data_IF_234135592645
#
_entry.id   IF_234135592645
#
_cell.length_a   1.000
_cell.length_b   1.000
_cell.length_c   1.000
_cell.angle_alpha   90.00
_cell.angle_beta   90.00
_cell.angle_gamma   90.00
#
_symmetry.space_group_name_H-M   'P 1'
#
loop_
_entity.id
_entity.type
_entity.pdbx_description
1 polymer ?
#
# COMPACT_ATOMS: atom_id res chain seq x y z
N UNK A 1 -22.80 28.89 24.06
CA UNK A 1 -23.29 28.00 24.09
C UNK A 1 -21.84 27.21 23.40
N UNK A 2 -21.81 26.43 24.44
CA UNK A 2 -21.06 25.66 25.36
C UNK A 2 -20.62 24.00 24.67
N UNK A 3 -19.49 24.55 24.13
CA UNK A 3 -19.24 22.79 23.50
C UNK A 3 -17.93 22.14 24.74
N UNK A 4 -19.32 21.01 25.26
CA UNK A 4 -18.64 19.88 26.50
C UNK A 4 -17.47 19.69 25.96
N UNK A 5 -16.17 20.41 27.01
CA UNK A 5 -15.74 19.61 27.19
C UNK A 5 -15.93 18.14 28.11
N UNK A 6 -15.85 17.02 27.69
CA UNK A 6 -15.06 15.60 28.12
C UNK A 6 -14.20 16.05 29.26
N UNK A 7 -14.14 15.74 30.45
CA UNK A 7 -13.01 15.65 31.45
C UNK A 7 -12.21 14.61 31.05
N UNK A 8 -10.50 14.64 30.18
CA UNK A 8 -10.32 13.40 30.41
C UNK A 8 -9.92 12.91 31.98
N UNK A 9 -10.20 11.89 31.87
CA UNK A 9 -9.79 11.24 33.35
C UNK A 9 -8.47 10.77 33.60
N UNK A 10 -7.58 11.59 34.49
CA UNK A 10 -6.57 11.09 34.72
C UNK A 10 -6.14 9.24 34.35
N UNK A 11 -4.90 9.76 33.46
CA UNK A 11 -3.94 8.50 33.68
C UNK A 11 -3.92 7.88 35.28
N UNK A 12 -4.61 6.43 35.20
CA UNK A 12 -3.62 5.72 36.48
C UNK A 12 -2.54 5.43 36.10
N UNK A 13 -2.06 5.44 37.72
CA UNK A 13 -0.37 5.62 37.59
C UNK A 13 -0.25 4.12 36.94
N UNK A 14 -0.94 3.24 37.35
CA UNK A 14 -0.45 2.24 36.38
C UNK A 14 -0.26 1.89 34.88
N UNK A 15 -1.61 2.98 34.46
CA UNK A 15 -1.52 2.78 32.79
C UNK A 15 -0.15 4.09 32.73
N UNK A 16 0.43 4.96 33.15
CA UNK A 16 0.94 5.87 33.46
C UNK A 16 2.89 4.90 33.33
N UNK A 17 2.84 3.75 34.18
CA UNK A 17 3.82 3.02 34.33
C UNK A 17 4.20 2.40 33.05
N UNK A 18 2.74 1.84 32.35
CA UNK A 18 2.90 0.96 30.96
C UNK A 18 3.50 1.87 30.03
N UNK A 19 2.75 2.88 29.89
CA UNK A 19 3.17 3.73 28.92
C UNK A 19 4.89 3.71 28.65
N UNK A 20 5.52 3.90 30.15
CA UNK A 20 6.80 4.67 30.30
C UNK A 20 7.86 3.45 30.57
N UNK A 21 7.38 1.99 30.06
CA UNK A 21 7.99 0.70 30.15
C UNK A 21 8.05 0.26 28.46
N UNK A 22 7.35 0.92 28.12
CA UNK A 22 6.85 0.56 26.17
C UNK A 22 8.06 1.44 25.63
N UNK A 23 8.06 3.07 26.26
CA UNK A 23 8.31 3.96 25.42
C UNK A 23 10.23 3.58 26.05
N UNK A 24 10.70 2.87 26.97
CA UNK A 24 11.72 2.62 27.34
C UNK A 24 12.85 1.21 26.16
N UNK A 25 11.45 0.36 26.53
CA UNK A 25 11.73 -0.41 25.29
C UNK A 25 12.19 -0.54 23.82
N UNK A 26 10.97 0.48 23.58
CA UNK A 26 11.22 1.24 21.86
C UNK A 26 12.63 1.87 21.96
N UNK A 27 13.02 2.76 23.22
CA UNK A 27 14.33 3.56 23.01
C UNK A 27 15.49 2.63 23.06
N UNK A 28 15.20 1.34 23.80
CA UNK A 28 16.15 0.13 23.91
C UNK A 28 16.43 -0.43 22.73
N UNK A 29 15.29 -0.38 21.72
CA UNK A 29 15.63 -1.02 20.23
C UNK A 29 15.84 -0.01 19.41
N UNK A 30 15.33 1.09 19.76
CA UNK A 30 16.33 2.06 18.78
C UNK A 30 17.70 2.31 19.13
N UNK A 31 17.89 2.56 20.40
CA UNK A 31 19.60 2.29 20.49
C UNK A 31 20.22 0.98 20.14
N UNK A 32 19.94 0.03 20.08
CA UNK A 32 20.22 -0.92 19.25
C UNK A 32 20.82 -0.73 17.95
N UNK A 33 19.77 -0.71 16.96
CA UNK A 33 19.45 -0.25 15.49
C UNK A 33 20.38 1.10 15.52
N UNK A 34 20.68 1.96 16.09
CA UNK A 34 21.55 2.99 15.74
C UNK A 34 23.03 2.45 16.14
N UNK A 35 23.31 1.74 16.76
CA UNK A 35 24.90 0.81 17.01
C UNK A 35 26.06 0.89 15.95
N UNK A 36 26.87 1.93 15.40
CA UNK A 36 27.61 1.54 14.55
C UNK A 36 28.49 0.26 14.46
N UNK A 37 28.74 0.05 15.32
CA UNK A 37 29.79 -1.16 16.26
C UNK A 37 29.16 -2.64 15.64
N UNK A 38 27.98 -2.82 14.94
CA UNK A 38 27.15 -3.79 14.45
C UNK A 38 27.39 -4.21 13.21
N UNK A 39 27.70 -2.61 12.40
CA UNK A 39 27.87 -2.46 10.60
C UNK A 39 29.33 -2.72 10.45
N UNK A 40 30.22 -2.02 11.54
CA UNK A 40 31.33 -2.11 11.23
C UNK A 40 31.74 -4.28 11.73
N UNK A 41 31.41 -4.52 12.89
CA UNK A 41 31.39 -6.33 12.80
C UNK A 41 30.96 -6.65 11.68
N UNK A 42 29.87 -6.49 10.92
CA UNK A 42 29.90 -7.10 9.81
C UNK A 42 30.56 -6.70 8.30
N UNK A 43 30.63 -5.49 8.47
CA UNK A 43 31.56 -4.87 7.25
C UNK A 43 32.80 -5.89 7.47
N UNK A 44 33.49 -5.78 8.90
CA UNK A 44 34.94 -6.47 9.33
C UNK A 44 34.91 -8.37 8.88
N UNK A 45 33.83 -8.85 9.17
CA UNK A 45 33.67 -10.22 8.49
C UNK A 45 33.11 -10.50 7.37
N UNK A 46 32.75 -9.72 6.57
CA UNK A 46 32.40 -9.76 4.66
C UNK A 46 33.82 -9.60 4.50
N UNK A 47 35.06 -8.90 4.89
CA UNK A 47 36.31 -8.44 4.41
C UNK A 47 36.90 -9.95 4.82
N UNK A 48 36.38 -10.82 5.80
CA UNK A 48 37.42 -11.99 5.83
C UNK A 48 37.05 -12.99 5.02
N UNK A 49 35.47 -13.00 4.98
CA UNK A 49 35.30 -14.02 4.23
C UNK A 49 35.57 -13.91 2.67
N UNK A 50 35.69 -12.41 2.22
CA UNK A 50 36.18 -12.62 0.56
C UNK A 50 37.90 -12.60 0.53
N UNK A 51 38.33 -12.73 2.04
CA UNK A 51 39.80 -13.06 2.40
C UNK A 51 39.75 -14.53 2.33
N UNK A 52 39.07 -15.17 2.28
CA UNK A 52 38.86 -16.30 2.54
C UNK A 52 39.17 -17.46 1.17
N UNK A 53 39.83 -18.44 1.31
CA UNK A 53 40.42 -19.01 0.02
C UNK A 53 39.08 -19.70 -0.90
N UNK A 54 39.07 -19.69 -1.58
CA UNK A 54 38.14 -20.77 -2.44
C UNK A 54 38.18 -21.96 -3.32
N UNK A 55 39.38 -21.81 -3.50
CA UNK A 55 40.20 -23.17 -3.83
C UNK A 55 41.41 -23.70 -3.03
N UNK A 56 41.70 -24.88 -3.28
CA UNK A 56 42.64 -25.98 -2.45
C UNK A 56 43.68 -24.95 -2.20
N UNK A 57 44.41 -24.22 -3.07
CA UNK A 57 45.60 -23.40 -3.04
C UNK A 57 45.63 -22.81 -1.49
N UNK A 58 46.95 -23.51 -0.73
CA UNK A 58 47.42 -22.54 0.21
C UNK A 58 47.70 -21.39 -0.28
N UNK A 59 46.89 -20.30 0.32
CA UNK A 59 47.71 -18.82 0.74
C UNK A 59 49.00 -18.15 0.84
N UNK A 60 49.61 -17.43 0.46
CA UNK A 60 51.10 -17.23 0.40
C UNK A 60 51.51 -16.91 1.77
N UNK A 61 50.73 -16.52 2.50
CA UNK A 61 50.93 -16.72 4.21
C UNK A 61 50.64 -18.01 4.45
N UNK A 62 50.62 -19.27 4.02
CA UNK A 62 50.96 -20.78 4.58
C UNK A 62 49.09 -20.64 5.59
N UNK A 63 49.53 -22.18 6.20
CA UNK A 63 48.22 -22.49 7.02
C UNK A 63 48.06 -21.30 8.27
N UNK A 64 48.84 -20.90 8.56
CA UNK A 64 49.08 -19.93 10.31
C UNK A 64 48.59 -19.27 9.81
N UNK A 65 48.02 -18.29 8.67
CA UNK A 65 47.94 -17.35 8.24
C UNK A 65 46.06 -17.37 8.31
N UNK A 66 45.67 -18.34 7.39
CA UNK A 66 44.71 -19.32 7.71
C UNK A 66 43.71 -19.76 8.94
N UNK A 67 44.90 -19.91 9.86
CA UNK A 67 44.21 -20.40 11.26
C UNK A 67 44.06 -19.08 11.94
N UNK A 68 44.69 -17.66 11.40
CA UNK A 68 44.34 -16.59 12.21
C UNK A 68 42.99 -15.84 11.81
N UNK A 69 42.65 -16.33 10.41
CA UNK A 69 41.73 -15.27 9.54
C UNK A 69 40.34 -16.22 10.17
N UNK A 70 40.53 -17.59 10.25
CA UNK A 70 39.39 -18.59 10.60
C UNK A 70 39.36 -17.82 11.92
N UNK A 71 40.09 -18.34 12.95
CA UNK A 71 39.92 -16.98 14.23
C UNK A 71 38.89 -15.79 14.66
N UNK A 72 39.65 -15.14 13.54
CA UNK A 72 38.90 -13.63 13.66
C UNK A 72 37.44 -13.46 12.98
N UNK A 73 37.31 -14.67 11.94
CA UNK A 73 35.81 -14.60 11.12
C UNK A 73 35.17 -15.51 12.15
N UNK A 74 35.58 -16.91 12.61
CA UNK A 74 34.75 -17.61 14.17
C UNK A 74 34.71 -16.85 15.20
N UNK A 75 35.35 -15.25 15.26
CA UNK A 75 34.77 -14.37 16.71
C UNK A 75 33.67 -13.43 16.52
N UNK A 76 34.05 -13.08 14.70
CA UNK A 76 33.08 -11.94 14.79
C UNK A 76 31.78 -12.29 14.08
N UNK A 77 31.84 -13.54 13.09
CA UNK A 77 30.65 -14.33 13.03
C UNK A 77 29.34 -14.67 14.43
N UNK A 78 30.10 -14.47 15.65
CA UNK A 78 29.83 -14.82 16.87
C UNK A 78 29.26 -13.66 17.71
N UNK A 79 30.26 -12.87 17.54
CA UNK A 79 29.90 -11.68 17.84
C UNK A 79 28.49 -10.96 17.10
N UNK A 80 28.38 -11.15 15.57
CA UNK A 80 27.01 -10.66 14.90
C UNK A 80 26.09 -11.46 15.34
N UNK A 81 26.58 -12.67 15.60
CA UNK A 81 24.81 -13.72 16.06
C UNK A 81 24.60 -13.17 17.96
N UNK A 82 25.50 -12.77 18.66
CA UNK A 82 25.35 -12.42 19.97
C UNK A 82 24.61 -10.59 19.47
N UNK A 83 24.70 -9.72 18.93
CA UNK A 83 24.19 -8.70 18.56
C UNK A 83 22.66 -8.85 18.21
N UNK A 84 22.49 -10.26 17.04
CA UNK A 84 21.12 -10.46 16.29
C UNK A 84 20.08 -11.02 17.43
N UNK A 85 20.91 -11.42 18.21
CA UNK A 85 20.59 -12.36 19.55
C UNK A 85 19.97 -11.27 20.17
N UNK A 86 20.59 -10.23 20.66
CA UNK A 86 19.88 -9.09 21.19
C UNK A 86 19.07 -7.92 21.07
N UNK A 87 19.16 -8.18 19.92
CA UNK A 87 18.15 -6.91 19.18
C UNK A 87 16.45 -8.18 18.88
N UNK A 88 16.79 -9.59 18.63
CA UNK A 88 15.75 -9.82 18.37
C UNK A 88 14.79 -9.54 20.20
N UNK A 89 15.45 -10.21 21.08
CA UNK A 89 14.88 -10.18 22.45
C UNK A 89 14.59 -8.90 22.98
N UNK A 90 15.12 -7.58 22.82
CA UNK A 90 14.35 -6.42 22.92
C UNK A 90 13.54 -5.80 21.72
N UNK A 91 13.45 -6.79 20.31
CA UNK A 91 11.98 -6.40 19.44
C UNK A 91 10.99 -7.48 20.40
N UNK A 92 11.12 -8.66 21.30
CA UNK A 92 10.19 -9.49 21.61
C UNK A 92 9.38 -8.41 22.98
N UNK A 93 10.46 -7.79 23.76
CA UNK A 93 9.78 -7.18 24.87
C UNK A 93 9.25 -5.67 24.29
N UNK A 94 9.87 -5.09 23.57
CA UNK A 94 8.77 -4.37 22.91
C UNK A 94 7.43 -4.88 22.43
N UNK A 95 7.75 -5.49 22.05
CA UNK A 95 5.99 -6.50 21.54
C UNK A 95 5.50 -7.10 22.02
N UNK A 96 5.70 -7.39 23.40
CA UNK A 96 4.80 -8.02 24.74
C UNK A 96 4.45 -6.27 25.25
N UNK A 97 5.56 -5.48 25.48
CA UNK A 97 5.06 -4.11 25.97
C UNK A 97 3.88 -3.43 25.46
N UNK A 98 4.00 -3.38 24.11
CA UNK A 98 2.99 -2.84 23.38
C UNK A 98 1.63 -3.49 23.18
N UNK A 99 1.73 -4.72 22.93
CA UNK A 99 0.49 -5.46 23.31
C UNK A 99 -0.05 -5.45 24.36
N UNK A 100 0.02 -4.91 25.61
CA UNK A 100 -0.08 -5.10 26.67
C UNK A 100 -1.05 -3.47 26.82
N UNK A 101 -0.19 -2.68 26.13
CA UNK A 101 -0.89 -1.40 26.23
C UNK A 101 -2.35 -1.50 24.68
N UNK A 102 -1.79 -2.26 24.12
CA UNK A 102 -3.62 -2.65 23.39
C UNK A 102 -4.45 -3.20 23.84
N UNK A 103 -4.41 -4.22 24.94
CA UNK A 103 -5.06 -5.15 26.02
C UNK A 103 -5.74 -3.99 26.68
N UNK A 104 -5.02 -3.05 27.45
CA UNK A 104 -5.44 -2.09 27.99
C UNK A 104 -6.75 -1.18 27.38
N UNK A 105 -6.35 -0.74 26.29
CA UNK A 105 -6.87 -0.14 25.17
C UNK A 105 -8.49 -0.81 24.90
N UNK A 106 -8.16 -2.14 24.25
CA UNK A 106 -9.35 -2.52 24.13
C UNK A 106 -10.31 -3.08 25.17
N UNK A 107 -9.39 -3.32 26.34
CA UNK A 107 -10.15 -3.45 27.36
C UNK A 107 -11.11 -2.26 28.33
N UNK A 108 -10.36 -1.16 27.96
CA UNK A 108 -11.07 0.29 28.41
C UNK A 108 -11.99 0.67 27.70
N UNK A 109 -12.19 0.49 26.64
CA UNK A 109 -13.37 0.74 25.16
C UNK A 109 -14.35 -0.30 25.45
N UNK A 110 -14.21 -1.61 26.15
CA UNK A 110 -15.58 -2.23 25.90
C UNK A 110 -16.08 -1.68 28.08
N UNK A 111 -16.01 -0.91 28.57
CA UNK A 111 -16.33 -0.60 29.94
C UNK A 111 -17.75 0.57 29.28
N UNK A 112 -17.36 1.03 28.15
CA UNK A 112 -18.84 2.13 27.40
C UNK A 112 -19.63 1.52 26.86
N UNK A 113 -21.03 0.45 27.24
CA UNK A 113 -22.01 0.47 26.30
C UNK A 113 -22.69 1.71 26.36
N UNK A 114 -22.60 2.81 25.28
CA UNK A 114 -23.19 3.69 25.05
C UNK A 114 -24.46 2.72 24.54
N UNK A 115 -25.58 2.69 25.40
CA UNK A 115 -26.92 2.19 25.13
C UNK A 115 -27.26 3.91 25.14
N UNK A 116 -27.46 3.87 23.86
CA UNK A 116 -28.14 4.87 22.85
C UNK A 116 -29.02 4.41 21.96
N UNK A 117 -30.16 4.30 23.48
CA UNK A 117 -31.92 3.90 22.96
C UNK A 117 -32.28 4.93 21.89
N UNK A 118 -32.42 3.55 20.18
CA UNK A 118 -32.70 4.11 19.10
C UNK A 118 -34.39 4.11 19.23
N UNK A 119 -34.95 5.85 19.25
CA UNK A 119 -36.08 6.36 19.09
C UNK A 119 -36.22 6.06 17.60
N UNK A 120 -37.53 5.66 17.09
CA UNK A 120 -38.23 5.65 15.93
C UNK A 120 -38.13 7.06 15.15
N UNK A 121 -37.77 6.86 13.81
CA UNK A 121 -37.28 8.72 13.28
C UNK A 121 -39.07 8.44 12.82
N UNK A 122 -40.20 8.98 12.45
CA UNK A 122 -41.33 8.99 11.96
C UNK A 122 -40.98 9.55 10.40
N UNK A 123 -41.94 9.09 9.76
CA UNK A 123 -41.88 9.56 8.15
C UNK A 123 -42.18 10.63 8.10
N UNK A 124 -41.05 11.01 6.99
CA UNK A 124 -41.56 12.74 6.90
C UNK A 124 -42.55 12.67 5.17
N UNK A 125 -43.30 13.76 5.54
CA UNK A 125 -44.75 13.30 3.81
C UNK A 125 -44.07 13.90 2.52
N UNK A 126 -44.89 12.95 1.65
CA UNK A 126 -43.85 13.54 0.51
C UNK A 126 -45.39 14.08 -0.52
N UNK A 127 -44.63 14.85 -1.65
CA UNK A 127 -45.03 15.80 -3.00
C UNK A 127 -45.31 17.47 -2.74
N UNK A 128 -44.68 18.07 -3.94
CA UNK A 128 -45.47 18.09 -4.55
C UNK A 128 -44.90 18.86 -6.09
N UNK A 129 -44.88 19.18 -7.26
CA UNK A 129 -44.47 18.95 -8.34
C UNK A 129 -44.08 20.12 -9.34
N UNK A 130 -43.14 20.17 -10.32
CA UNK A 130 -43.41 20.80 -11.63
C UNK A 130 -42.97 22.26 -11.60
N UNK A 131 -42.77 23.45 -12.94
CA UNK A 131 -43.00 22.92 -13.68
C UNK A 131 -41.41 23.21 -15.54
N UNK A 132 -41.47 22.21 -16.51
CA UNK A 132 -41.08 22.31 -17.66
C UNK A 132 -41.28 23.14 -18.68
N UNK A 133 -40.11 23.85 -19.35
CA UNK A 133 -40.47 24.82 -20.79
C UNK A 133 -39.36 24.30 -21.24
N UNK A 134 -39.77 24.33 -22.95
CA UNK A 134 -39.64 23.56 -24.07
C UNK A 134 -38.26 23.36 -25.03
N UNK A 135 -38.51 22.81 -25.96
CA UNK A 135 -36.98 22.63 -26.39
C UNK A 135 -37.24 23.32 -27.79
N UNK A 136 -35.85 23.90 -28.42
CA UNK A 136 -36.53 24.02 -30.30
C UNK A 136 -35.17 22.80 -30.66
N UNK A 137 -35.85 22.47 -31.95
CA UNK A 137 -35.01 21.70 -32.58
C UNK A 137 -34.50 22.55 -33.79
N UNK A 138 -33.27 21.87 -34.55
CA UNK A 138 -33.03 22.30 -35.74
C UNK A 138 -32.43 21.48 -36.53
N UNK A 139 -32.69 20.50 -37.56
CA UNK A 139 -31.86 19.71 -38.15
C UNK A 139 -30.85 20.17 -39.74
N UNK A 140 -30.04 19.96 -39.97
CA UNK A 140 -29.23 19.83 -41.09
C UNK A 140 -27.69 19.00 -41.03
N UNK A 141 -28.46 17.66 -42.30
CA UNK A 141 -27.72 16.80 -42.49
C UNK A 141 -25.86 17.50 -43.35
N UNK A 142 -24.99 16.59 -43.47
CA UNK A 142 -24.14 15.82 -44.19
C UNK A 142 -22.66 16.42 -43.87
N UNK A 143 -21.78 15.51 -44.24
CA UNK A 143 -20.25 15.42 -44.16
C UNK A 143 -20.28 15.65 -45.26
N UNK A 144 -18.59 15.51 -46.08
CA UNK A 144 -17.33 14.80 -45.02
C UNK A 144 -16.73 16.31 -45.85
N UNK A 145 -15.25 16.34 -45.15
CA UNK A 145 -14.28 17.01 -45.80
C UNK A 145 -12.56 16.01 -44.79
N UNK A 146 -12.43 15.33 -45.84
CA UNK A 146 -11.27 14.48 -45.28
C UNK A 146 -9.61 15.60 -45.60
N UNK A 147 -9.41 15.91 -44.42
CA UNK A 147 -7.66 16.02 -44.52
C UNK A 147 -6.72 15.40 -43.78
N UNK A 148 -5.78 14.90 -43.88
CA UNK A 148 -5.53 13.74 -43.07
C UNK A 148 -4.28 14.20 -41.85
N UNK A 149 -4.43 14.41 -40.64
CA UNK A 149 -3.27 14.74 -40.13
C UNK A 149 -2.32 13.16 -39.61
N UNK A 150 -1.12 13.82 -40.43
CA UNK A 150 -0.06 13.25 -39.93
C UNK A 150 -0.23 12.23 -38.91
N UNK A 151 0.31 11.16 -38.85
CA UNK A 151 0.88 10.65 -37.65
C UNK A 151 2.32 11.20 -37.10
N UNK A 152 2.18 11.51 -36.09
CA UNK A 152 3.67 11.67 -35.53
C UNK A 152 3.56 10.94 -34.00
N UNK A 153 3.88 9.63 -34.32
CA UNK A 153 4.73 8.55 -33.84
C UNK A 153 5.60 9.17 -32.68
N UNK A 154 5.76 9.90 -31.66
CA UNK A 154 5.91 10.09 -30.31
C UNK A 154 5.38 9.04 -29.72
N UNK A 155 6.34 8.41 -28.65
CA UNK A 155 6.22 7.37 -27.94
C UNK A 155 5.00 7.85 -26.89
N UNK A 156 3.71 7.98 -27.01
CA UNK A 156 2.38 7.61 -26.21
C UNK A 156 3.61 6.90 -24.83
N UNK A 157 2.96 7.46 -23.78
CA UNK A 157 3.36 6.50 -22.34
C UNK A 157 2.42 5.28 -22.73
N UNK A 158 2.48 4.10 -22.61
CA UNK A 158 1.73 2.73 -22.62
C UNK A 158 0.74 2.92 -21.70
N UNK A 159 -0.73 3.35 -21.99
CA UNK A 159 -1.53 3.23 -20.87
C UNK A 159 -1.58 2.27 -19.92
N UNK A 160 -1.38 1.73 -18.51
CA UNK A 160 -1.65 0.46 -17.79
C UNK A 160 -2.86 0.02 -18.06
N UNK A 161 -4.05 1.48 -18.21
CA UNK A 161 -5.57 1.29 -18.53
C UNK A 161 -6.14 0.98 -19.72
N UNK A 162 -5.51 1.05 -20.48
CA UNK A 162 -6.39 0.89 -22.20
C UNK A 162 -7.34 -0.63 -22.01
N UNK A 163 -8.63 -0.13 -22.55
CA UNK A 163 -9.76 -0.89 -22.25
C UNK A 163 -9.60 -1.88 -23.56
N UNK A 164 -8.91 -1.71 -24.86
CA UNK A 164 -7.99 -2.20 -25.84
C UNK A 164 -7.44 -4.00 -25.28
N UNK A 165 -7.39 -5.19 -24.81
CA UNK A 165 -6.53 -6.15 -24.67
C UNK A 165 -5.17 -6.10 -25.08
N UNK A 166 -5.10 -5.82 -26.15
CA UNK A 166 -3.61 -5.85 -26.53
C UNK A 166 -2.59 -4.41 -26.50
N UNK A 167 -3.29 -3.37 -25.99
CA UNK A 167 -2.32 -2.25 -25.64
C UNK A 167 -1.78 -2.26 -24.46
N UNK A 168 -3.41 -3.12 -22.80
CA UNK A 168 -2.63 -3.24 -21.83
C UNK A 168 -1.38 -4.03 -21.70
N UNK A 169 -1.62 -5.79 -22.39
CA UNK A 169 -0.73 -6.76 -22.69
C UNK A 169 0.61 -5.64 -22.93
N UNK A 170 0.75 -4.89 -23.54
CA UNK A 170 1.75 -4.01 -24.26
C UNK A 170 2.88 -3.39 -22.75
N UNK A 171 1.58 -2.48 -22.51
CA UNK A 171 2.07 -1.71 -21.01
C UNK A 171 2.25 -2.41 -20.40
N UNK A 172 1.84 -4.03 -19.74
CA UNK A 172 2.30 -4.17 -18.68
C UNK A 172 2.89 -5.47 -19.07
N UNK A 173 3.70 -5.47 -20.52
CA UNK A 173 4.28 -6.62 -20.68
C UNK A 173 5.82 -6.92 -20.07
N UNK A 174 6.50 -5.54 -19.77
CA UNK A 174 7.87 -5.49 -19.00
C UNK A 174 7.45 -5.96 -17.34
N UNK A 175 6.44 -5.79 -17.21
CA UNK A 175 6.41 -6.60 -15.63
C UNK A 175 5.43 -8.19 -15.42
N UNK A 176 5.21 -8.87 -16.62
CA UNK A 176 4.56 -9.73 -16.68
C UNK A 176 5.90 -11.35 -16.70
N UNK A 177 5.53 -11.95 -16.17
CA UNK A 177 4.48 -12.70 -15.27
C UNK A 177 4.49 -11.71 -13.74
N UNK A 178 3.21 -11.16 -13.22
CA UNK A 178 2.97 -10.75 -12.16
C UNK A 178 3.74 -11.74 -10.93
N UNK A 179 4.61 -10.98 -9.94
CA UNK A 179 5.66 -11.78 -9.06
C UNK A 179 4.19 -12.25 -8.23
N UNK A 180 4.24 -13.48 -7.01
CA UNK A 180 3.58 -13.65 -5.77
C UNK A 180 4.32 -12.71 -4.87
N UNK A 181 3.20 -12.50 -4.37
CA UNK A 181 2.85 -11.28 -3.26
C UNK A 181 2.71 -10.04 -4.13
N UNK A 182 2.63 -10.09 -5.08
CA UNK A 182 2.48 -8.31 -5.98
C UNK A 182 1.29 -7.72 -6.03
N UNK A 183 1.32 -6.26 -4.63
CA UNK A 183 -0.36 -5.84 -4.33
C UNK A 183 -0.91 -5.19 -6.08
N UNK A 184 -2.07 -5.37 -5.85
CA UNK A 184 -2.82 -5.11 -6.65
C UNK A 184 -4.14 -4.63 -6.72
N UNK A 185 -4.74 -3.53 -7.64
CA UNK A 185 -6.34 -3.08 -7.59
C UNK A 185 -6.75 -4.29 -8.46
N UNK A 186 -7.81 -4.67 -7.90
CA UNK A 186 -8.56 -6.10 -7.97
C UNK A 186 -9.97 -5.58 -8.22
N UNK A 187 -10.70 -5.98 -8.91
CA UNK A 187 -12.24 -5.99 -9.25
C UNK A 187 -12.85 -6.83 -9.77
N UNK A 188 -13.03 -7.74 -8.21
CA UNK A 188 -14.34 -8.71 -8.11
C UNK A 188 -15.22 -8.90 -9.10
N UNK A 189 -15.49 -10.22 -9.63
CA UNK A 189 -16.85 -10.28 -10.64
C UNK A 189 -17.69 -10.23 -9.46
N UNK A 190 -18.81 -9.38 -10.17
CA UNK A 190 -20.33 -9.28 -9.80
C UNK A 190 -20.57 -10.87 -8.76
N UNK A 191 -20.63 -11.42 -7.65
CA UNK A 191 -21.56 -12.15 -6.90
C UNK A 191 -22.13 -12.63 -7.75
N UNK A 192 -22.60 -13.88 -8.17
CA UNK A 192 -23.79 -14.54 -8.28
C UNK A 192 -24.80 -14.23 -6.92
N UNK A 193 -26.20 -14.17 -7.57
CA UNK A 193 -27.18 -14.21 -6.00
C UNK A 193 -26.94 -15.27 -5.57
N UNK A 194 -26.19 -15.71 -4.62
CA UNK A 194 -26.56 -17.24 -4.12
C UNK A 194 -25.83 -17.35 -2.28
N UNK A 195 -25.64 -16.33 -1.83
CA UNK A 195 -25.00 -16.22 -0.61
C UNK A 195 -25.94 -14.82 0.25
N UNK A 196 -26.29 -15.29 1.09
CA UNK A 196 -27.79 -14.41 1.74
C UNK A 196 -26.80 -13.61 3.08
N UNK A 197 -26.08 -12.21 2.45
CA UNK A 197 -25.46 -11.31 2.93
C UNK A 197 -25.70 -10.27 2.29
N UNK A 198 -26.56 -9.40 3.16
CA UNK A 198 -26.93 -8.17 3.13
C UNK A 198 -25.64 -7.09 2.50
N UNK A 199 -25.17 -6.83 1.65
CA UNK A 199 -24.33 -6.19 0.52
C UNK A 199 -24.95 -5.23 -0.19
N UNK A 200 -25.26 -4.20 -0.02
CA UNK A 200 -26.11 -2.44 -0.36
C UNK A 200 -25.50 -3.15 -1.83
N UNK A 201 -26.02 -2.54 -3.22
CA UNK A 201 -25.61 -2.49 -4.52
C UNK A 201 -24.26 -1.76 -4.98
N UNK A 202 -23.79 -0.53 -4.08
CA UNK A 202 -22.59 -0.24 -4.38
C UNK A 202 -21.30 -1.07 -3.64
N UNK A 203 -21.30 -2.31 -3.35
CA UNK A 203 -20.29 -3.29 -3.58
C UNK A 203 -20.18 -3.82 -4.71
N UNK A 204 -20.97 -3.97 -5.38
CA UNK A 204 -21.02 -4.84 -7.12
C UNK A 204 -19.70 -4.10 -7.53
N UNK A 205 -19.15 -3.11 -7.78
CA UNK A 205 -18.45 -2.35 -8.60
C UNK A 205 -17.24 -1.58 -8.08
N UNK A 206 -16.58 -2.15 -6.82
CA UNK A 206 -15.87 -1.35 -5.84
C UNK A 206 -14.35 -2.41 -6.16
N UNK A 207 -13.25 -1.53 -6.43
CA UNK A 207 -11.98 -1.89 -6.86
C UNK A 207 -11.68 -2.39 -4.88
N UNK A 208 -10.76 -3.81 -5.05
CA UNK A 208 -10.25 -4.28 -3.77
C UNK A 208 -8.96 -4.07 -4.11
N UNK A 209 -7.97 -4.05 -2.42
CA UNK A 209 -6.65 -4.12 -2.43
C UNK A 209 -6.23 -5.69 -2.42
N UNK A 210 -5.99 -6.25 -3.84
CA UNK A 210 -5.00 -7.66 -3.51
C UNK A 210 -3.92 -7.95 -3.70
N UNK A 211 -3.59 -9.36 -3.17
CA UNK A 211 -2.20 -9.88 -3.21
C UNK A 211 -2.08 -11.12 -4.32
N UNK A 212 -1.40 -10.82 -5.49
CA UNK A 212 -1.27 -11.94 -6.39
C UNK A 212 -0.18 -13.37 -5.49
N UNK A 213 -1.04 -14.32 -5.58
CA UNK A 213 -0.97 -15.78 -4.99
C UNK A 213 0.06 -16.50 -6.23
N UNK A 214 -0.47 -16.33 -7.13
CA UNK A 214 0.26 -17.11 -8.28
C UNK A 214 -0.27 -16.82 -9.79
N UNK A 215 0.60 -17.18 -10.59
CA UNK A 215 -0.05 -17.08 -11.73
C UNK A 215 -0.50 -18.58 -12.15
N UNK A 216 -1.79 -18.84 -12.70
CA UNK A 216 -1.89 -20.34 -13.05
C UNK A 216 -1.30 -20.93 -14.39
N UNK A 217 -1.21 -22.08 -14.75
CA UNK A 217 -0.70 -22.98 -15.59
C UNK A 217 0.67 -22.01 -15.81
N UNK A 218 1.18 -21.03 -14.78
CA UNK A 218 2.60 -20.45 -15.99
C UNK A 218 1.66 -19.46 -17.03
N UNK A 219 0.65 -19.13 -17.14
CA UNK A 219 0.30 -18.43 -18.00
C UNK A 219 0.28 -17.17 -17.39
N UNK A 220 0.68 -16.43 -18.41
CA UNK A 220 1.39 -14.84 -18.02
C UNK A 220 -0.25 -13.54 -18.08
N UNK A 221 -1.17 -14.80 -18.43
CA UNK A 221 -2.49 -13.84 -18.04
C UNK A 221 -3.71 -13.95 -17.62
N UNK A 222 -3.44 -15.17 -16.54
CA UNK A 222 -4.27 -16.07 -15.59
C UNK A 222 -3.43 -15.62 -14.33
N UNK A 223 -4.17 -15.27 -13.30
CA UNK A 223 -4.24 -15.23 -11.84
C UNK A 223 -4.33 -15.75 -10.68
N UNK A 224 -4.43 -16.23 -9.73
CA UNK A 224 -4.75 -16.09 -8.52
C UNK A 224 -4.33 -15.58 -7.66
N UNK A 225 -5.85 -14.64 -6.93
CA UNK A 225 -5.67 -13.30 -6.54
C UNK A 225 -6.24 -13.34 -4.89
N UNK A 226 -5.80 -12.79 -3.84
CA UNK A 226 -6.65 -13.26 -2.50
C UNK A 226 -6.69 -11.84 -1.98
N UNK A 227 -7.91 -11.49 -1.46
CA UNK A 227 -8.53 -10.24 -0.76
C UNK A 227 -7.17 -9.92 0.44
N UNK A 228 -6.88 -8.49 0.28
CA UNK A 228 -6.17 -8.02 1.96
C UNK A 228 -6.48 -8.01 3.19
N UNK A 229 -8.08 -8.14 3.13
CA UNK A 229 -9.32 -8.19 4.19
C UNK A 229 -8.95 -9.51 4.72
N UNK A 230 -8.76 -9.80 6.12
CA UNK A 230 -9.61 -11.23 6.54
C UNK A 230 -10.66 -11.12 6.33
N UNK A 231 -11.29 -12.76 5.95
CA UNK A 231 -12.69 -12.51 6.70
C UNK A 231 -13.13 -12.67 7.75
N UNK A 232 -14.68 -12.27 7.98
CA UNK A 232 -15.29 -12.55 9.13
C UNK A 232 -14.86 -12.77 10.45
N UNK A 233 -14.35 -14.42 9.88
CA UNK A 233 -14.33 -15.73 10.98
C UNK A 233 -12.95 -15.08 11.27
N UNK A 234 -11.93 -14.75 10.59
CA UNK A 234 -10.82 -14.46 10.92
C UNK A 234 -9.65 -14.97 9.93
N UNK A 235 -10.42 -15.74 9.17
CA UNK A 235 -9.81 -16.08 7.83
C UNK A 235 -8.70 -15.57 6.87
N UNK A 236 -7.80 -16.07 6.20
CA UNK A 236 -7.49 -15.26 5.15
C UNK A 236 -8.18 -14.64 4.13
N UNK A 237 -8.19 -13.54 3.67
CA UNK A 237 -8.85 -13.19 2.52
C UNK A 237 -9.41 -13.95 1.68
N UNK A 238 -10.56 -13.54 0.86
CA UNK A 238 -10.75 -14.64 -0.48
C UNK A 238 -10.13 -14.60 -1.14
N UNK A 239 -9.81 -15.81 -1.71
CA UNK A 239 -9.09 -16.38 -2.99
C UNK A 239 -10.16 -16.15 -4.20
N UNK A 240 -9.55 -15.79 -5.63
CA UNK A 240 -10.03 -15.10 -6.76
C UNK A 240 -9.41 -15.62 -8.07
N UNK A 241 -10.00 -16.58 -8.93
CA UNK A 241 -9.30 -16.48 -10.11
C UNK A 241 -9.81 -15.82 -11.14
N UNK A 242 -8.57 -14.43 -11.55
CA UNK A 242 -8.80 -13.62 -12.71
C UNK A 242 -7.73 -13.40 -13.79
N UNK A 243 -8.32 -12.86 -14.51
CA UNK A 243 -6.76 -12.55 -15.64
C UNK A 243 -6.70 -11.38 -15.42
N UNK A 244 -5.53 -10.75 -16.07
CA UNK A 244 -5.34 -9.03 -16.42
C UNK A 244 -6.03 -7.81 -16.42
N UNK A 245 -7.25 -8.60 -16.99
CA UNK A 245 -8.91 -7.10 -17.54
C UNK A 245 -9.36 -6.92 -16.06
N UNK A 246 -9.05 -7.40 -14.63
CA UNK A 246 -9.26 -7.21 -13.42
C UNK A 246 -8.14 -6.61 -12.50
N UNK A 247 -7.28 -6.64 -12.80
CA UNK A 247 -6.39 -6.89 -12.24
C UNK A 247 -5.24 -5.39 -12.40
N UNK A 248 -5.19 -4.34 -11.61
CA UNK A 248 -4.17 -3.20 -11.59
C UNK A 248 -2.76 -3.17 -10.84
N UNK A 249 -2.05 -3.74 -11.36
CA UNK A 249 -0.63 -3.65 -10.81
C UNK A 249 0.02 -2.51 -10.00
N UNK A 250 -0.35 -2.54 -8.50
CA UNK A 250 0.08 -0.98 -8.02
C UNK A 250 1.70 -0.97 -7.49
N UNK A 251 2.34 0.03 -7.82
CA UNK A 251 3.61 0.14 -7.15
C UNK A 251 4.75 -0.41 -6.35
N UNK A 252 5.26 -1.47 -6.70
CA UNK A 252 6.52 -1.25 -5.60
C UNK A 252 7.38 -0.77 -4.84
N UNK A 253 7.61 0.09 -4.09
CA UNK A 253 8.68 0.72 -3.08
C UNK A 253 9.66 0.20 -2.98
N UNK A 254 9.99 -1.27 -2.91
CA UNK A 254 10.97 -1.68 -2.45
C UNK A 254 11.37 -2.56 -4.01
N UNK A 255 10.50 -2.33 -4.86
CA UNK A 255 11.38 -2.84 -6.09
C UNK A 255 12.47 -2.38 -6.20
N UNK A 256 13.79 -2.63 -7.30
CA UNK A 256 14.76 -1.96 -7.57
C UNK A 256 14.89 -0.36 -8.42
N UNK A 257 15.02 0.61 -8.48
CA UNK A 257 14.66 1.74 -9.15
C UNK A 257 14.52 1.54 -10.82
N UNK A 258 15.18 0.85 -11.24
CA UNK A 258 15.37 -0.06 -12.97
C UNK A 258 14.36 -1.22 -13.31
N UNK A 259 13.74 -1.50 -12.09
CA UNK A 259 12.33 -2.39 -12.58
C UNK A 259 11.00 -1.95 -13.19
N UNK A 260 10.08 -2.35 -13.97
CA UNK A 260 9.08 -1.64 -14.29
C UNK A 260 8.28 -2.02 -13.23
N UNK A 261 8.05 -2.77 -11.84
CA UNK A 261 7.67 -2.96 -10.83
C UNK A 261 7.64 -1.63 -9.95
N UNK A 262 8.84 -1.15 -10.16
CA UNK A 262 9.01 0.62 -9.15
C UNK A 262 8.23 1.78 -9.44
N UNK A 263 8.27 2.19 -8.20
CA UNK A 263 7.69 3.79 -8.71
C UNK A 263 7.35 4.58 -9.60
N UNK A 264 8.94 4.22 -9.78
CA UNK A 264 9.19 5.44 -11.12
C UNK A 264 8.64 4.95 -12.35
N UNK A 265 8.47 3.92 -12.57
CA UNK A 265 7.92 3.54 -13.76
C UNK A 265 6.55 3.36 -14.09
N UNK A 266 6.04 4.41 -12.81
CA UNK A 266 4.68 4.70 -13.49
C UNK A 266 4.59 6.42 -13.42
N UNK A 267 3.06 6.64 -13.95
CA UNK A 267 3.11 8.17 -14.73
C UNK A 267 2.68 8.84 -13.63
N UNK A 268 2.94 10.28 -12.83
CA UNK A 268 2.51 10.87 -12.47
C UNK A 268 1.05 11.49 -12.48
N UNK A 269 0.30 11.70 -11.63
CA UNK A 269 -1.26 12.24 -12.51
C UNK A 269 -0.85 13.96 -12.25
N UNK A 270 -1.28 14.34 -12.73
CA UNK A 270 -1.16 16.10 -12.55
C UNK A 270 -2.60 16.58 -12.12
N UNK A 271 -2.61 17.58 -11.42
CA UNK A 271 -3.76 18.18 -11.13
C UNK A 271 -5.18 18.73 -11.85
N UNK A 272 -6.56 18.16 -11.01
CA UNK A 272 -7.44 18.02 -11.92
C UNK A 272 -7.85 16.76 -12.49
N UNK A 273 -6.83 15.75 -12.13
CA UNK A 273 -6.90 14.41 -13.15
C UNK A 273 -7.80 13.55 -12.21
N UNK A 274 -8.70 12.88 -12.87
CA UNK A 274 -9.32 11.96 -12.35
C UNK A 274 -8.53 10.83 -12.19
N UNK A 275 -8.54 9.67 -10.62
CA UNK A 275 -7.98 8.66 -10.82
C UNK A 275 -8.80 8.12 -9.90
N UNK A 276 -8.41 6.73 -9.61
CA UNK A 276 -8.83 5.66 -8.41
C UNK A 276 -7.59 5.67 -7.26
N UNK A 277 -8.05 5.96 -6.25
CA UNK A 277 -7.11 5.16 -5.07
C UNK A 277 -7.97 4.79 -3.67
N UNK A 278 -6.45 4.23 -2.88
CA UNK A 278 -7.03 3.76 -2.12
C UNK A 278 -7.58 4.48 -0.98
N UNK A 279 -9.07 4.44 -0.26
CA UNK A 279 -9.65 5.04 0.56
C UNK A 279 -8.68 4.69 2.41
N UNK A 280 -8.14 5.76 3.01
CA UNK A 280 -7.64 5.64 3.90
C UNK A 280 -8.25 5.24 5.15
N UNK A 281 -7.62 4.49 5.92
CA UNK A 281 -7.76 3.05 6.92
C UNK A 281 -9.17 1.83 6.08
N UNK A 282 -9.20 1.67 4.94
CA UNK A 282 -9.92 0.86 4.21
C UNK A 282 -9.05 -0.02 3.20
N UNK A 283 -9.35 -1.20 2.91
CA UNK A 283 -9.02 -2.14 1.37
C UNK A 283 -9.05 -1.62 0.31
N UNK A 284 -10.34 -0.78 0.30
CA UNK A 284 -10.85 -0.55 -0.82
C UNK A 284 -10.53 1.17 -2.05
N UNK A 285 -10.49 0.61 -3.01
CA UNK A 285 -10.25 1.90 -4.06
C UNK A 285 -11.71 2.66 -4.67
N UNK A 286 -11.55 3.85 -4.49
CA UNK A 286 -12.40 4.20 -4.80
C UNK A 286 -12.35 5.62 -5.85
N UNK A 287 -13.17 6.39 -6.58
CA UNK A 287 -13.12 7.20 -7.82
C UNK A 287 -12.76 8.71 -7.18
N UNK A 288 -11.28 9.37 -7.27
CA UNK A 288 -10.74 10.44 -6.68
C UNK A 288 -10.14 11.66 -7.79
N UNK A 289 -10.16 12.83 -7.13
CA UNK A 289 -9.60 13.73 -7.97
C UNK A 289 -8.65 14.26 -7.38
N UNK A 290 -7.42 14.72 -7.96
CA UNK A 290 -5.89 14.86 -7.88
C UNK A 290 -6.19 16.63 -7.56
N UNK A 291 -6.20 17.00 -6.39
CA UNK A 291 -6.10 18.40 -5.82
C UNK A 291 -4.39 18.72 -5.93
N UNK A 292 -3.88 17.89 -5.33
CA UNK A 292 -2.31 18.31 -5.63
C UNK A 292 -0.88 16.78 -5.99
N UNK A 293 -0.77 17.26 -7.08
CA UNK A 293 0.73 16.17 -7.14
C UNK A 293 1.30 16.36 -6.15
N UNK A 294 2.59 15.46 -5.83
CA UNK A 294 3.81 15.00 -5.52
C UNK A 294 4.26 15.97 -5.85
N UNK A 295 4.51 16.88 -6.98
CA UNK A 295 5.54 17.43 -7.72
C UNK A 295 5.01 18.67 -7.15
N UNK A 296 3.58 19.40 -6.71
CA UNK A 296 3.33 20.47 -6.61
C UNK A 296 3.14 20.93 -4.98
N UNK A 297 2.94 19.46 -4.12
CA UNK A 297 3.17 19.36 -2.57
C UNK A 297 4.51 20.06 -2.27
N UNK A 298 5.38 20.07 -3.20
CA UNK A 298 7.14 20.24 -3.22
C UNK A 298 7.49 21.50 -3.69
N UNK A 299 7.43 22.63 -3.71
CA UNK A 299 7.55 24.06 -3.77
C UNK A 299 8.74 24.28 -3.79
N UNK A 300 9.80 24.14 -4.26
CA UNK A 300 11.22 24.26 -4.54
C UNK A 300 12.04 23.78 -4.02
N UNK A 301 12.88 22.64 -5.10
CA UNK A 301 14.33 22.24 -5.03
C UNK A 301 15.41 21.76 -4.02
N UNK A 302 14.38 21.77 -2.51
CA UNK A 302 15.08 20.88 -1.38
C UNK A 302 15.00 19.43 -1.56
N UNK A 303 16.26 18.75 -1.94
CA UNK A 303 16.17 17.37 -2.23
C UNK A 303 16.05 16.78 -0.66
N UNK A 304 14.63 16.74 -0.46
CA UNK A 304 14.59 15.84 0.68
C UNK A 304 14.99 14.38 0.78
N UNK A 305 15.08 13.97 1.28
CA UNK A 305 16.11 12.72 0.86
C UNK A 305 15.80 11.62 0.44
N UNK A 306 15.74 10.61 0.02
CA UNK A 306 15.06 9.68 -0.96
C UNK A 306 14.45 8.78 -0.13
N UNK A 307 13.81 9.11 1.13
CA UNK A 307 13.12 8.17 1.67
C UNK A 307 12.00 8.61 2.27
N UNK A 308 11.24 10.15 1.18
CA UNK A 308 9.75 10.26 1.73
C UNK A 308 8.75 9.68 0.51
N UNK A 309 7.81 8.90 0.73
CA UNK A 309 7.11 8.47 0.38
C UNK A 309 5.91 9.69 -0.73
N UNK A 310 6.38 9.44 -2.04
CA UNK A 310 5.42 10.39 -2.64
C UNK A 310 3.74 10.44 -2.41
N UNK A 311 3.23 11.71 -1.99
CA UNK A 311 1.88 11.76 -1.71
C UNK A 311 0.96 12.40 -2.94
N UNK A 312 0.22 12.36 -2.83
CA UNK A 312 -1.11 12.87 -3.62
C UNK A 312 -1.91 13.45 -2.48
N UNK A 313 -2.27 15.13 -2.82
CA UNK A 313 -3.54 15.45 -2.19
C UNK A 313 -4.66 14.89 -3.16
N UNK A 314 -6.04 14.22 -2.75
CA UNK A 314 -6.85 13.88 -3.31
C UNK A 314 -8.39 14.44 -2.91
N UNK A 315 -9.73 14.32 -3.79
CA UNK A 315 -10.75 14.67 -3.10
C UNK A 315 -11.86 13.51 -3.88
N UNK A 316 -12.41 12.55 -2.59
CA UNK A 316 -12.64 11.58 -2.86
C UNK A 316 -14.90 11.93 -3.76
N UNK A 317 -15.25 10.92 -4.08
CA UNK A 317 -15.98 11.52 -4.56
C UNK A 317 -17.72 11.37 -4.04
N UNK A 318 -17.22 10.90 -2.82
CA UNK A 318 -18.50 10.66 -1.83
C UNK A 318 -18.62 11.07 -0.31
N UNK A 319 -17.27 11.64 -0.45
CA UNK A 319 -17.08 12.04 0.86
C UNK A 319 -16.91 13.67 1.01
N UNK A 320 -17.76 14.68 0.89
CA UNK A 320 -18.46 16.05 1.71
C UNK A 320 -17.10 16.97 0.72
N UNK A 321 -16.36 16.56 -0.13
CA UNK A 321 -15.12 17.21 -0.48
C UNK A 321 -14.15 17.45 0.94
N UNK A 322 -13.88 16.22 1.40
CA UNK A 322 -13.22 16.20 2.14
C UNK A 322 -11.51 15.97 1.73
N UNK A 323 -10.22 16.70 2.38
CA UNK A 323 -9.35 16.67 1.15
C UNK A 323 -8.21 15.65 2.10
N UNK A 324 -7.84 14.50 1.37
CA UNK A 324 -7.17 13.25 2.11
C UNK A 324 -5.72 13.17 1.36
N UNK A 325 -4.28 12.82 2.25
CA UNK A 325 -3.31 12.64 1.69
C UNK A 325 -2.87 11.30 1.48
N UNK A 326 -2.90 10.55 0.03
CA UNK A 326 -2.58 9.24 0.17
C UNK A 326 -1.43 9.04 -0.48
N UNK A 327 -0.61 7.94 0.03
CA UNK A 327 0.65 7.55 -0.83
C UNK A 327 0.50 7.39 -2.58
N UNK A 328 1.40 7.76 -3.24
CA UNK A 328 1.62 7.05 -4.89
C UNK A 328 1.17 5.64 -5.26
N UNK A 329 1.81 4.94 -4.40
CA UNK A 329 1.50 3.48 -4.64
C UNK A 329 0.49 2.88 -4.54
N UNK A 330 -0.76 3.79 -4.13
CA UNK A 330 -1.83 3.38 -3.83
C UNK A 330 -3.04 4.71 -4.51
N UNK A 331 -2.79 5.24 -5.62
CA UNK A 331 -2.95 6.03 -6.88
C UNK A 331 -2.96 5.41 -7.78
N UNK A 332 -4.03 5.33 -8.65
CA UNK A 332 -4.07 4.21 -10.41
C UNK A 332 -4.82 5.14 -10.90
N UNK A 333 -4.46 4.50 -12.38
CA UNK A 333 -5.74 5.47 -13.20
C UNK A 333 -6.72 4.95 -12.85
N UNK A 334 -7.54 5.89 -13.58
CA UNK A 334 -8.80 5.71 -13.34
C UNK A 334 -9.73 4.69 -14.36
N UNK A 335 -10.15 3.47 -14.38
CA UNK A 335 -10.52 3.04 -15.82
C UNK A 335 -11.45 2.87 -16.98
N UNK A 336 -12.24 3.92 -16.13
CA UNK A 336 -13.16 4.88 -17.22
C UNK A 336 -14.14 3.30 -16.91
N UNK A 337 -15.22 4.08 -16.56
CA UNK A 337 -16.82 2.82 -16.53
C UNK A 337 -17.32 3.31 -18.43
#
# INVERSE_FOLDING_TARGET
MDRRRMPTRPASSEEVECWSHATRSLSSVSNIYASPNSVETVHRVNRLINAWPTDDSLPADGYDGLKITYKRLSSGLRDIRAHTDEEIKAIDDAMERISVLVALRKASEAILPEKRNKRPRGPSPAGTPTPATPPIATNARALPVSIPLRSSLGPSPAIPFSREPKARREALAKQLPLQEGRKVAFHPPANKPGDEGNGDAAEENTWILAVVIKSINQDKNRYEVQDAEPQEDGQPGQRYNTTLRAIIPLPDPNAPPTSAAHLNAYQEFPTGSTVMALYPDTSCFYRAEVLASPRDLQPGGRTTSSKQIPTYKLKFEDDDDQEHAVAAQWVVEWPGV
#
